data_IF_830508719272
#
_entry.id   IF_830508719272
#
_cell.length_a   1.000
_cell.length_b   1.000
_cell.length_c   1.000
_cell.angle_alpha   90.00
_cell.angle_beta   90.00
_cell.angle_gamma   90.00
#
_symmetry.space_group_name_H-M   'P 1'
#
loop_
_entity.id
_entity.type
_entity.pdbx_description
1 polymer ?
#
# COMPACT_ATOMS: atom_id res chain seq x y z
N UNK A 1 -33.61 35.61 20.49
CA UNK A 1 -33.51 34.87 19.09
C UNK A 1 -31.76 34.76 19.38
N UNK A 2 -31.84 33.29 18.92
CA UNK A 2 -30.37 32.81 19.01
C UNK A 2 -30.12 33.04 17.13
N UNK A 3 -29.25 33.74 17.23
CA UNK A 3 -28.09 33.50 15.27
C UNK A 3 -26.99 33.49 15.38
N UNK A 4 -26.56 32.33 15.16
CA UNK A 4 -25.32 31.56 14.58
C UNK A 4 -23.65 31.95 15.14
N UNK A 5 -23.41 30.88 16.35
CA UNK A 5 -21.90 30.75 16.12
C UNK A 5 -21.46 29.94 15.70
N UNK A 6 -21.57 29.11 14.47
CA UNK A 6 -20.74 28.19 13.42
C UNK A 6 -20.53 29.14 12.15
N UNK A 7 -20.21 29.66 11.99
CA UNK A 7 -19.19 30.23 10.91
C UNK A 7 -18.34 30.95 11.24
N UNK A 8 -17.28 30.09 12.16
CA UNK A 8 -16.02 30.54 12.89
C UNK A 8 -15.39 28.83 12.84
N UNK A 9 -15.63 27.90 12.34
CA UNK A 9 -14.54 26.82 12.48
C UNK A 9 -14.14 26.48 10.68
N UNK A 10 -12.68 27.72 10.78
CA UNK A 10 -12.15 26.84 9.58
C UNK A 10 -12.11 25.80 9.01
N UNK A 11 -12.49 26.25 7.44
CA UNK A 11 -12.12 25.33 6.81
C UNK A 11 -10.64 25.39 6.32
N UNK A 12 -9.73 24.53 7.23
CA UNK A 12 -8.72 23.78 6.91
C UNK A 12 -8.98 23.15 5.61
N UNK A 13 -8.29 23.81 4.69
CA UNK A 13 -8.93 23.48 3.10
C UNK A 13 -8.47 21.76 3.22
N UNK A 14 -9.74 21.02 2.84
CA UNK A 14 -9.18 19.96 2.27
C UNK A 14 -8.20 19.88 1.75
N UNK A 15 -6.55 19.19 1.07
CA UNK A 15 -5.95 18.89 0.14
C UNK A 15 -6.90 18.66 -0.77
N UNK A 16 -6.73 19.78 -2.04
CA UNK A 16 -7.05 19.58 -3.10
C UNK A 16 -7.19 17.97 -3.76
N UNK A 17 -8.42 17.60 -4.45
CA UNK A 17 -8.69 16.00 -4.73
C UNK A 17 -7.92 16.27 -5.67
N UNK A 18 -6.87 15.00 -6.03
CA UNK A 18 -5.67 14.63 -6.82
C UNK A 18 -6.68 14.03 -8.13
N UNK A 19 -7.18 15.01 -9.44
CA UNK A 19 -8.09 14.24 -9.86
C UNK A 19 -7.09 13.79 -11.16
N UNK A 20 -7.06 12.22 -11.20
CA UNK A 20 -6.27 11.81 -12.25
C UNK A 20 -7.16 11.44 -13.61
N UNK A 21 -6.35 11.80 -14.56
CA UNK A 21 -6.83 11.08 -15.90
C UNK A 21 -7.83 9.86 -15.72
N UNK A 22 -8.93 10.07 -16.92
CA UNK A 22 -9.14 8.64 -16.96
C UNK A 22 -8.35 7.52 -17.92
N UNK A 23 -8.47 6.25 -17.36
CA UNK A 23 -7.55 5.53 -18.24
C UNK A 23 -7.62 5.41 -19.53
N UNK A 24 -7.05 4.63 -20.47
CA UNK A 24 -6.82 4.70 -21.49
C UNK A 24 -8.00 3.07 -21.13
N UNK A 25 -8.64 2.53 -22.65
CA UNK A 25 -9.06 1.68 -22.92
C UNK A 25 -8.50 0.55 -22.77
N UNK A 26 -7.19 0.32 -23.51
CA UNK A 26 -6.36 -1.28 -23.14
C UNK A 26 -5.79 -1.32 -21.63
N UNK A 27 -5.59 -0.17 -20.98
CA UNK A 27 -5.44 -0.25 -19.14
C UNK A 27 -6.88 -0.23 -18.72
N UNK A 28 -7.95 -0.19 -19.01
CA UNK A 28 -9.01 -0.60 -18.15
C UNK A 28 -9.25 -2.35 -18.83
N UNK A 29 -9.45 -2.22 -19.57
CA UNK A 29 -9.53 -4.09 -20.17
C UNK A 29 -8.42 -5.08 -19.04
N UNK A 30 -7.39 -4.64 -19.34
CA UNK A 30 -6.18 -5.10 -18.54
C UNK A 30 -6.46 -5.17 -17.12
N UNK A 31 -6.81 -4.06 -16.22
CA UNK A 31 -7.61 -3.86 -15.06
C UNK A 31 -8.44 -4.79 -14.82
N UNK A 32 -9.58 -4.99 -15.64
CA UNK A 32 -10.61 -5.68 -15.53
C UNK A 32 -10.35 -7.59 -15.85
N UNK A 33 -9.35 -7.74 -16.14
CA UNK A 33 -8.67 -8.90 -16.72
C UNK A 33 -7.96 -9.32 -15.41
N UNK A 34 -7.18 -8.15 -14.81
CA UNK A 34 -6.41 -8.62 -13.48
C UNK A 34 -7.28 -8.98 -12.60
N UNK A 35 -8.41 -7.90 -12.22
CA UNK A 35 -9.88 -8.49 -11.28
C UNK A 35 -10.36 -9.53 -11.46
N UNK A 36 -10.73 -10.19 -12.62
CA UNK A 36 -11.06 -11.60 -12.80
C UNK A 36 -9.77 -12.70 -12.51
N UNK A 37 -8.58 -12.32 -12.12
CA UNK A 37 -7.51 -13.69 -11.81
C UNK A 37 -7.69 -13.24 -10.51
N UNK A 38 -8.40 -12.80 -9.54
CA UNK A 38 -7.89 -12.70 -8.25
C UNK A 38 -7.04 -11.17 -7.27
N UNK A 39 -6.44 -10.28 -8.33
CA UNK A 39 -6.05 -9.15 -8.05
C UNK A 39 -7.27 -8.31 -7.60
N UNK A 40 -6.83 -7.76 -6.81
CA UNK A 40 -7.79 -5.96 -6.27
C UNK A 40 -6.58 -4.94 -7.12
N UNK A 41 -7.03 -4.24 -7.87
CA UNK A 41 -6.20 -2.99 -8.61
C UNK A 41 -6.50 -1.68 -8.00
N UNK A 42 -5.66 -0.97 -7.16
CA UNK A 42 -6.13 0.17 -6.62
C UNK A 42 -5.02 1.33 -7.60
N UNK A 43 -6.00 2.27 -7.22
CA UNK A 43 -5.37 3.34 -7.93
C UNK A 43 -4.69 4.43 -6.98
N UNK A 44 -3.10 4.58 -6.84
CA UNK A 44 -2.67 5.89 -5.18
C UNK A 44 -3.02 6.93 -5.92
N UNK A 45 -3.33 7.94 -5.27
CA UNK A 45 -3.47 9.09 -5.35
C UNK A 45 -2.51 10.08 -5.47
N UNK A 46 -1.37 9.93 -5.01
CA UNK A 46 -0.08 10.43 -4.39
C UNK A 46 -0.32 11.01 -3.64
N UNK A 47 -1.16 10.76 -2.50
CA UNK A 47 -1.50 11.29 -0.82
C UNK A 47 -0.58 11.25 -0.16
N UNK A 48 0.03 11.92 1.36
CA UNK A 48 0.69 11.97 1.86
C UNK A 48 -0.21 11.29 3.05
N UNK A 49 0.65 10.50 3.91
CA UNK A 49 0.04 9.71 5.22
C UNK A 49 -0.62 10.93 5.75
N UNK A 50 -0.17 12.24 6.28
CA UNK A 50 -0.83 13.19 6.92
C UNK A 50 -2.54 13.50 6.36
N UNK A 51 -2.23 13.72 4.90
CA UNK A 51 -3.34 13.78 4.26
C UNK A 51 -4.63 12.65 4.23
N UNK A 52 -4.55 11.19 4.22
CA UNK A 52 -4.95 10.18 4.51
C UNK A 52 -5.22 10.12 5.82
N UNK A 53 -4.42 11.33 7.29
CA UNK A 53 -4.98 10.76 8.32
C UNK A 53 -6.70 11.67 8.63
N UNK A 54 -6.72 12.73 7.27
CA UNK A 54 -7.78 13.24 7.57
C UNK A 54 -9.12 13.36 6.79
N UNK A 55 -8.27 11.97 6.22
CA UNK A 55 -9.73 11.22 5.35
C UNK A 55 -9.98 9.55 6.07
N UNK A 56 -10.18 9.90 7.36
CA UNK A 56 -10.38 8.54 8.37
C UNK A 56 -9.50 7.69 8.46
N UNK A 57 -8.17 7.97 8.19
CA UNK A 57 -7.08 6.69 8.63
C UNK A 57 -6.74 7.00 9.60
N UNK A 58 -6.51 6.31 10.34
CA UNK A 58 -5.62 6.45 11.73
C UNK A 58 -4.33 5.85 11.13
N UNK A 59 -3.71 6.25 12.42
CA UNK A 59 -1.76 5.55 12.26
C UNK A 59 -1.75 5.54 13.98
N UNK A 60 -1.35 4.06 14.31
CA UNK A 60 -0.84 3.97 15.61
C UNK A 60 0.63 4.50 16.11
N UNK A 61 2.04 4.42 15.08
CA UNK A 61 2.55 5.75 14.78
C UNK A 61 2.88 5.58 13.43
N UNK A 62 3.77 6.62 13.27
CA UNK A 62 3.98 7.35 11.67
C UNK A 62 5.16 8.11 12.00
N UNK A 63 6.20 7.44 11.36
CA UNK A 63 7.62 8.33 11.64
C UNK A 63 7.23 9.99 10.63
N UNK A 64 7.75 11.21 11.80
CA UNK A 64 7.73 11.93 11.52
C UNK A 64 8.85 12.37 9.63
N UNK A 65 9.31 11.76 9.45
CA UNK A 65 10.22 11.75 8.45
C UNK A 65 9.39 11.84 7.07
N UNK A 66 8.45 10.73 7.20
CA UNK A 66 8.00 10.18 6.17
C UNK A 66 6.48 10.74 5.85
N UNK A 67 5.67 11.56 7.19
CA UNK A 67 5.06 11.70 7.22
C UNK A 67 4.07 12.64 6.03
N UNK A 68 5.10 13.58 5.55
CA UNK A 68 4.92 14.17 4.31
C UNK A 68 5.40 13.38 3.07
N UNK A 69 6.09 12.49 3.09
CA UNK A 69 6.21 11.86 1.85
C UNK A 69 5.20 11.53 1.25
N UNK A 70 4.90 11.65 -0.49
CA UNK A 70 4.13 10.87 -1.17
C UNK A 70 4.66 10.38 -2.56
N UNK A 71 3.92 9.40 -2.77
CA UNK A 71 3.97 8.07 -4.01
C UNK A 71 3.46 8.80 -5.35
N UNK A 72 4.22 8.60 -6.29
CA UNK A 72 3.96 8.88 -7.79
C UNK A 72 2.26 8.26 -7.86
N UNK A 73 1.06 8.79 -8.45
CA UNK A 73 0.14 8.32 -8.69
C UNK A 73 0.30 7.09 -9.72
N UNK A 74 -0.15 6.06 -9.42
CA UNK A 74 0.10 4.65 -10.11
C UNK A 74 -1.13 3.95 -9.87
N UNK A 75 -1.23 3.03 -10.73
CA UNK A 75 -2.03 1.63 -10.41
C UNK A 75 -1.94 0.24 -10.12
N UNK A 76 -1.66 -0.16 -8.70
CA UNK A 76 -0.92 -1.38 -8.24
C UNK A 76 -2.15 -2.62 -8.07
N UNK A 77 -1.32 -3.28 -7.89
CA UNK A 77 -2.50 -4.48 -8.36
C UNK A 77 -1.93 -5.63 -6.87
N UNK A 78 -2.58 -6.04 -6.27
CA UNK A 78 -2.27 -7.78 -5.12
C UNK A 78 -3.26 -8.62 -5.11
N UNK A 79 -2.93 -9.63 -4.71
CA UNK A 79 -3.45 -11.04 -4.94
C UNK A 79 -4.39 -10.17 -3.71
N UNK A 80 -6.21 -10.91 -4.03
CA UNK A 80 -7.22 -10.56 -3.24
C UNK A 80 -7.09 -11.74 -1.65
N UNK A 81 -6.70 -12.88 -2.22
CA UNK A 81 -6.93 -14.22 -0.83
C UNK A 81 -5.64 -13.91 -0.01
N UNK A 82 -5.57 -13.74 1.11
CA UNK A 82 -5.11 -13.62 2.52
C UNK A 82 -3.62 -14.50 2.51
N UNK A 83 -3.55 -15.50 2.19
CA UNK A 83 -2.98 -16.36 1.86
C UNK A 83 -2.17 -16.11 0.72
N UNK A 84 -2.31 -15.21 -0.70
CA UNK A 84 -1.24 -15.12 -1.47
C UNK A 84 -0.99 -14.02 -1.54
N UNK A 85 -1.03 -12.84 -0.20
CA UNK A 85 -0.64 -11.22 -0.48
C UNK A 85 0.98 -11.64 -0.37
N UNK A 86 1.59 -12.19 0.35
CA UNK A 86 3.05 -12.85 0.25
C UNK A 86 3.32 -13.86 -0.37
N UNK A 87 4.97 -13.71 -0.99
CA UNK A 87 5.87 -14.57 -2.00
C UNK A 87 5.57 -15.46 -1.01
N UNK A 88 5.25 -17.12 -2.04
CA UNK A 88 5.18 -17.95 -1.13
C UNK A 88 6.65 -18.59 -0.79
N UNK A 89 6.92 -18.84 0.68
CA UNK A 89 8.50 -19.38 1.05
C UNK A 89 9.19 -18.14 2.20
N UNK A 90 8.23 -16.40 1.91
CA UNK A 90 9.06 -15.32 2.27
C UNK A 90 9.20 -15.41 3.47
N UNK A 91 8.61 -16.24 4.42
CA UNK A 91 7.73 -15.29 5.90
C UNK A 91 8.74 -15.74 7.08
N UNK A 92 9.50 -17.44 6.67
CA UNK A 92 11.10 -17.27 7.90
C UNK A 92 12.09 -17.28 7.50
N UNK A 93 12.34 -16.37 6.42
CA UNK A 93 14.03 -15.96 5.99
C UNK A 93 14.12 -14.36 6.20
N UNK A 94 15.63 -14.10 6.26
CA UNK A 94 15.97 -13.12 5.79
C UNK A 94 15.72 -11.90 4.63
N UNK A 95 14.93 -10.88 4.90
CA UNK A 95 14.50 -9.99 3.61
C UNK A 95 15.49 -9.61 2.84
N UNK A 96 16.87 -9.75 2.96
CA UNK A 96 17.11 -9.67 1.74
C UNK A 96 17.18 -10.88 1.02
N UNK A 97 17.37 -12.39 1.40
CA UNK A 97 16.57 -13.49 0.97
C UNK A 97 15.26 -13.52 0.18
N UNK A 98 14.39 -12.74 0.46
CA UNK A 98 13.12 -12.47 0.33
C UNK A 98 13.44 -12.15 -1.42
N UNK A 99 13.66 -11.14 -1.18
CA UNK A 99 13.92 -10.07 -2.22
C UNK A 99 14.13 -10.81 -3.53
N UNK A 100 15.20 -12.11 -3.42
CA UNK A 100 15.39 -12.96 -4.55
C UNK A 100 14.13 -13.84 -4.97
N UNK A 101 13.12 -13.76 -4.13
CA UNK A 101 11.72 -13.82 -4.59
C UNK A 101 11.39 -13.43 -5.93
N UNK A 102 11.37 -12.14 -6.10
CA UNK A 102 10.87 -11.10 -6.90
C UNK A 102 11.11 -11.25 -8.54
N UNK A 103 12.14 -11.66 -8.97
CA UNK A 103 12.22 -12.22 -10.18
C UNK A 103 11.59 -13.47 -10.46
N UNK A 104 11.25 -14.19 -9.64
CA UNK A 104 10.56 -15.67 -9.82
C UNK A 104 9.11 -15.25 -10.08
N UNK A 105 8.51 -14.00 -9.22
CA UNK A 105 6.84 -13.91 -9.30
C UNK A 105 6.96 -12.64 -10.53
N UNK A 106 7.76 -12.26 -10.94
CA UNK A 106 7.47 -11.28 -11.88
C UNK A 106 8.04 -12.48 -13.45
N UNK A 107 8.43 -13.61 -13.63
CA UNK A 107 8.20 -14.61 -14.54
C UNK A 107 7.00 -14.74 -14.07
N UNK A 108 6.87 -14.89 -13.37
CA UNK A 108 5.24 -16.08 -13.24
C UNK A 108 4.34 -15.02 -13.44
N UNK A 109 4.23 -13.77 -13.25
CA UNK A 109 3.16 -12.69 -14.38
C UNK A 109 3.62 -12.46 -15.99
N UNK A 110 4.79 -11.98 -16.15
CA UNK A 110 5.16 -12.83 -17.40
C UNK A 110 4.16 -13.60 -18.28
N UNK A 111 4.94 -14.54 -17.60
CA UNK A 111 4.39 -15.81 -18.46
C UNK A 111 2.52 -15.92 -18.46
N UNK A 112 1.70 -14.98 -17.56
CA UNK A 112 0.68 -15.34 -17.09
C UNK A 112 -0.30 -14.31 -18.06
N UNK A 113 0.63 -12.90 -18.44
CA UNK A 113 0.54 -11.71 -18.75
C UNK A 113 1.74 -11.10 -20.08
N UNK A 114 1.82 -12.19 -21.40
CA UNK A 114 2.72 -11.78 -21.96
C UNK A 114 2.29 -10.61 -23.08
N UNK A 115 2.78 -9.64 -23.00
CA UNK A 115 2.33 -8.44 -23.75
C UNK A 115 2.00 -7.19 -23.10
N UNK A 116 1.84 -7.18 -21.54
CA UNK A 116 0.90 -6.14 -21.24
C UNK A 116 1.74 -5.44 -20.69
N UNK A 117 3.20 -5.60 -20.16
CA UNK A 117 4.52 -4.99 -19.42
C UNK A 117 4.26 -4.91 -18.32
N UNK A 118 3.21 -5.62 -17.83
CA UNK A 118 3.36 -5.84 -16.00
C UNK A 118 5.29 -5.58 -15.32
N UNK A 119 5.18 -4.54 -14.27
CA UNK A 119 6.33 -4.93 -13.05
C UNK A 119 5.84 -5.12 -11.86
N UNK A 120 6.71 -6.33 -11.77
CA UNK A 120 6.76 -7.06 -10.26
C UNK A 120 7.57 -6.54 -9.44
N UNK A 121 7.38 -5.59 -8.26
CA UNK A 121 8.54 -4.77 -7.43
C UNK A 121 8.14 -5.41 -5.63
N UNK A 122 8.82 -4.87 -5.21
CA UNK A 122 8.47 -4.72 -3.82
C UNK A 122 7.78 -2.80 -3.62
N UNK A 123 6.63 -2.89 -2.89
CA UNK A 123 6.17 -1.85 -2.54
C UNK A 123 7.07 -0.72 -2.10
N UNK A 124 6.94 0.93 -2.09
CA UNK A 124 7.30 1.84 -1.16
C UNK A 124 6.29 2.30 -0.09
N UNK A 125 6.75 2.44 1.06
CA UNK A 125 6.05 3.08 2.11
C UNK A 125 4.76 3.86 2.11
N UNK A 126 4.65 4.77 0.99
CA UNK A 126 3.94 6.21 0.35
C UNK A 126 2.63 5.47 0.04
N UNK A 127 3.05 4.07 -0.52
CA UNK A 127 2.09 3.31 -1.65
C UNK A 127 1.25 3.00 -0.68
N UNK A 128 1.22 2.49 0.30
CA UNK A 128 0.66 1.40 1.21
C UNK A 128 -0.21 1.78 2.48
N UNK A 129 -0.12 2.81 2.71
CA UNK A 129 -1.21 3.57 2.95
C UNK A 129 -2.80 3.60 2.69
N UNK A 130 -2.19 4.09 1.19
CA UNK A 130 -3.89 4.29 0.64
C UNK A 130 -4.29 3.36 0.12
N UNK A 131 -3.13 2.47 -0.41
CA UNK A 131 -3.55 0.96 -0.68
C UNK A 131 -4.59 0.30 0.51
N UNK A 132 -3.82 -0.03 1.95
CA UNK A 132 -4.79 -0.38 3.34
C UNK A 132 -6.01 0.41 3.49
N UNK A 133 -6.16 1.73 3.11
CA UNK A 133 -7.42 2.47 3.25
C UNK A 133 -8.24 1.78 2.40
N UNK A 134 -8.10 1.77 1.31
CA UNK A 134 -9.11 1.33 -0.06
C UNK A 134 -9.56 0.04 0.08
N UNK A 135 -8.36 -0.87 0.45
CA UNK A 135 -8.91 -2.19 0.38
C UNK A 135 -9.77 -2.50 1.17
N UNK A 136 -9.84 -1.95 2.62
CA UNK A 136 -10.21 -2.10 3.76
C UNK A 136 -11.99 -1.62 3.71
N UNK A 137 -11.77 -0.25 2.93
CA UNK A 137 -13.14 0.36 2.87
C UNK A 137 -13.78 -0.38 1.68
N UNK A 138 -13.15 -0.88 0.85
CA UNK A 138 -14.12 -1.66 -0.16
C UNK A 138 -14.52 -2.98 -0.08
N UNK A 139 -13.84 -3.67 1.06
CA UNK A 139 -14.40 -5.12 1.98
C UNK A 139 -14.98 -4.64 2.75
N UNK A 140 -15.17 -4.07 3.14
CA UNK A 140 -16.33 -3.92 4.46
C UNK A 140 -17.65 -3.34 3.96
N UNK A 141 -17.67 -2.90 2.62
CA UNK A 141 -18.85 -2.44 1.85
C UNK A 141 -19.55 -3.69 1.43
N UNK A 142 -18.89 -5.12 1.17
CA UNK A 142 -19.21 -6.42 0.84
C UNK A 142 -18.97 -7.07 2.32
N UNK A 143 -19.07 -6.72 4.01
CA UNK A 143 -19.24 -7.46 5.01
C UNK A 143 -17.97 -8.05 5.56
N UNK A 144 -16.80 -7.71 4.71
CA UNK A 144 -15.78 -8.88 4.70
C UNK A 144 -14.67 -8.07 5.37
N UNK A 145 -14.63 -6.70 5.57
CA UNK A 145 -13.43 -5.63 6.21
C UNK A 145 -12.31 -6.65 6.02
N UNK A 146 -11.83 -6.80 4.87
CA UNK A 146 -10.55 -7.37 4.51
C UNK A 146 -9.26 -5.94 4.52
N UNK A 147 -8.30 -6.96 5.39
CA UNK A 147 -6.65 -6.14 5.25
C UNK A 147 -5.86 -6.50 4.72
N UNK A 148 -5.39 -5.42 3.72
CA UNK A 148 -4.05 -6.00 3.27
C UNK A 148 -2.45 -6.44 4.06
N UNK A 149 -2.64 -5.82 5.32
CA UNK A 149 -1.66 -5.99 6.04
C UNK A 149 -2.27 -5.94 7.27
N UNK A 150 -1.65 -6.62 8.57
CA UNK A 150 -2.05 -7.34 9.76
C UNK A 150 -3.24 -8.69 9.62
N UNK A 151 -3.58 -9.15 10.87
CA UNK A 151 -3.95 -10.43 10.94
C UNK A 151 -5.53 -9.75 11.28
N UNK A 152 -6.45 -10.67 10.95
CA UNK A 152 -8.12 -10.34 11.86
C UNK A 152 -7.58 -10.43 13.62
N UNK A 153 -6.72 -11.40 13.63
CA UNK A 153 -6.34 -11.25 15.03
C UNK A 153 -4.93 -11.97 15.49
N UNK A 154 -3.88 -10.87 15.52
CA UNK A 154 -2.39 -10.54 15.61
C UNK A 154 -1.35 -11.12 14.65
N UNK A 155 -1.22 -10.01 14.19
CA UNK A 155 0.28 -9.60 13.53
C UNK A 155 1.14 -9.83 12.36
N UNK A 156 0.77 -9.45 11.29
CA UNK A 156 2.01 -9.55 10.02
C UNK A 156 2.17 -8.15 9.58
N UNK A 157 3.44 -7.93 9.69
CA UNK A 157 4.27 -6.24 8.93
C UNK A 157 4.57 -6.94 7.55
N UNK A 158 4.87 -6.47 7.03
CA UNK A 158 6.28 -6.36 5.49
C UNK A 158 7.31 -5.75 5.86
N UNK A 159 8.21 -5.71 5.28
CA UNK A 159 9.02 -4.46 5.19
C UNK A 159 9.11 -3.86 3.50
N UNK A 160 9.46 -2.66 3.47
CA UNK A 160 9.39 -1.94 2.02
C UNK A 160 10.26 -0.96 1.77
N UNK A 161 10.38 -0.35 0.88
CA UNK A 161 11.50 0.78 0.97
C UNK A 161 10.24 1.64 1.44
N UNK A 162 11.56 2.92 1.78
CA UNK A 162 11.07 4.39 1.62
C UNK A 162 11.47 5.12 0.34
N UNK A 163 10.66 6.29 -0.18
CA UNK A 163 11.66 7.22 -0.96
C UNK A 163 12.82 7.53 -0.71
N UNK A 164 12.77 7.77 0.54
CA UNK A 164 14.27 8.08 1.53
C UNK A 164 15.07 7.25 1.01
N UNK A 165 15.60 5.99 1.12
CA UNK A 165 16.26 4.85 1.23
C UNK A 165 16.89 5.15 -0.15
N UNK A 166 16.98 6.19 -1.22
CA UNK A 166 17.90 6.65 -1.95
C UNK A 166 18.76 7.71 -1.58
N UNK A 167 18.69 7.89 -0.14
CA UNK A 167 19.33 8.82 0.38
C UNK A 167 20.71 7.99 1.40
N UNK A 168 22.47 8.72 1.47
CA UNK A 168 22.83 8.08 2.96
C UNK A 168 22.45 7.87 3.75
N UNK A 169 22.11 7.05 4.52
CA UNK A 169 21.93 6.51 6.10
C UNK A 169 20.47 5.95 5.91
N UNK A 170 19.72 6.15 4.90
CA UNK A 170 18.35 6.16 5.04
C UNK A 170 18.28 4.48 5.32
N UNK A 171 16.94 4.01 5.68
CA UNK A 171 16.86 2.40 6.03
C UNK A 171 15.24 2.44 5.56
N UNK A 172 14.89 0.70 5.62
CA UNK A 172 13.68 0.29 5.42
C UNK A 172 12.84 0.62 5.88
N UNK A 173 11.49 0.82 5.78
CA UNK A 173 10.09 1.28 6.41
C UNK A 173 9.49 -0.52 6.85
N UNK A 174 9.61 -0.74 8.17
CA UNK A 174 8.17 -1.89 8.60
C UNK A 174 6.93 -1.09 8.54
N UNK A 175 6.25 -1.85 7.55
CA UNK A 175 4.81 -1.49 7.32
C UNK A 175 3.84 -2.85 7.87
N UNK A 176 2.85 -2.45 8.79
CA UNK A 176 1.79 -2.90 8.88
C UNK A 176 1.51 -3.33 10.14
N UNK A 177 0.09 -4.17 10.62
CA UNK A 177 -0.83 -4.32 12.12
C UNK A 177 -1.27 -3.18 11.89
N UNK A 178 -2.88 -3.56 11.90
CA UNK A 178 -3.72 -2.59 12.37
C UNK A 178 -4.27 -3.18 13.91
N UNK A 179 -4.04 -2.43 14.43
CA UNK A 179 -4.20 -2.69 16.19
C UNK A 179 -5.92 -2.09 16.69
N UNK A 180 -6.68 -3.36 17.13
CA UNK A 180 -7.58 -2.59 18.05
C UNK A 180 -8.96 -1.35 17.59
N UNK A 181 -8.88 -1.26 16.44
CA UNK A 181 -9.39 -0.14 16.42
C UNK A 181 -8.81 1.23 16.03
N UNK A 182 -8.47 1.61 15.00
CA UNK A 182 -7.11 3.09 14.59
C UNK A 182 -6.09 3.07 13.99
N UNK A 183 -5.89 1.69 12.80
CA UNK A 183 -5.34 1.93 12.15
C UNK A 183 -3.79 1.44 11.45
N UNK A 184 -2.92 2.00 10.85
CA UNK A 184 -1.95 1.17 10.81
C UNK A 184 -0.18 2.36 11.09
N UNK A 185 0.04 0.84 11.07
CA UNK A 185 1.39 1.05 12.57
C UNK A 185 2.45 0.92 11.30
N UNK A 186 3.84 1.92 11.42
CA UNK A 186 5.14 1.92 10.55
C UNK A 186 5.96 2.25 11.09
N UNK A 187 7.46 1.49 11.11
CA UNK A 187 8.48 1.69 11.89
C UNK A 187 9.31 2.01 10.85
N UNK A 188 10.36 3.19 11.10
CA UNK A 188 11.65 2.85 10.03
C UNK A 188 12.77 2.32 10.83
N UNK A 189 13.11 0.70 10.37
CA UNK A 189 14.23 0.20 11.08
C UNK A 189 15.84 1.13 10.81
N UNK A 190 16.59 0.24 11.46
CA UNK A 190 18.17 0.86 10.78
C UNK A 190 18.08 -0.53 10.26
N UNK A 191 19.20 -0.77 8.52
CA UNK A 191 18.94 -1.85 8.19
C UNK A 191 19.79 -2.78 8.86
N UNK A 192 20.21 -2.97 9.71
CA UNK A 192 21.21 -3.82 10.73
C UNK A 192 20.01 -4.73 12.12
N UNK A 193 18.79 -3.94 11.96
CA UNK A 193 17.60 -4.04 13.28
C UNK A 193 16.61 -4.80 12.47
N UNK A 194 16.90 -5.30 11.66
CA UNK A 194 15.66 -6.17 10.97
C UNK A 194 15.82 -7.67 11.61
N UNK A 195 14.64 -7.87 12.15
CA UNK A 195 14.47 -9.29 13.11
C UNK A 195 14.16 -10.44 11.40
N UNK A 196 14.41 -11.52 11.84
CA UNK A 196 14.26 -12.12 10.76
C UNK A 196 12.72 -12.85 10.29
N UNK A 197 11.84 -12.29 11.26
CA UNK A 197 10.48 -12.70 11.08
C UNK A 197 9.81 -11.82 10.46
N UNK A 198 9.01 -12.12 8.98
CA UNK A 198 8.78 -11.39 8.24
C UNK A 198 8.06 -11.47 6.55
N UNK A 199 6.96 -11.75 6.02
CA UNK A 199 7.49 -12.20 4.48
C UNK A 199 7.12 -11.28 3.93
N UNK A 200 7.37 -10.93 2.47
CA UNK A 200 7.85 -10.00 1.23
C UNK A 200 6.37 -10.13 0.64
N UNK A 201 5.50 -8.65 0.39
CA UNK A 201 4.02 -8.95 -0.19
C UNK A 201 4.57 -7.47 -1.58
N UNK A 202 4.72 -9.01 -2.83
CA UNK A 202 5.10 -8.01 -4.20
C UNK A 202 3.97 -7.11 -4.40
N UNK A 203 4.18 -6.24 -5.77
CA UNK A 203 3.50 -5.50 -6.00
C UNK A 203 3.50 -5.58 -7.25
N UNK A 204 2.43 -5.69 -8.00
CA UNK A 204 2.26 -5.34 -9.23
C UNK A 204 2.00 -4.41 -9.87
N UNK A 205 2.70 -3.30 -10.45
CA UNK A 205 2.21 -2.38 -10.89
C UNK A 205 2.13 -2.37 -12.24
N UNK A 206 0.73 -1.30 -12.90
CA UNK A 206 0.15 -1.09 -13.95
C UNK A 206 0.22 -0.27 -14.42
N UNK A 207 1.44 -0.04 -15.65
CA UNK A 207 1.58 1.48 -16.31
C UNK A 207 0.49 2.14 -16.79
N UNK A 208 0.39 3.10 -16.26
CA UNK A 208 -0.41 4.06 -16.45
C UNK A 208 -0.19 4.43 -17.90
N UNK A 209 -1.32 4.58 -18.93
CA UNK A 209 -1.17 4.88 -20.39
C UNK A 209 -2.77 5.93 -20.25
#
# INVERSE_FOLDING_TARGET
MTMNRLEGLARQGLPPEVVLPPLSPETQRLVEHMQNNGYAVYETAGKTPISLKQEGMCYLRLNPALENVTAAPSLLAFKVAPSEFFLAGSKDIPHEEQLKFLPEEQTRVDKQYPSEGLIVREGKLPEWPELALRHFKETSRTGRGVRIFGKDYKRAYTWTDTYESDQPGAGRAAVGRWRWVLGLDVLLGHPDRVHPVLGLAPLVEIPRK
#
